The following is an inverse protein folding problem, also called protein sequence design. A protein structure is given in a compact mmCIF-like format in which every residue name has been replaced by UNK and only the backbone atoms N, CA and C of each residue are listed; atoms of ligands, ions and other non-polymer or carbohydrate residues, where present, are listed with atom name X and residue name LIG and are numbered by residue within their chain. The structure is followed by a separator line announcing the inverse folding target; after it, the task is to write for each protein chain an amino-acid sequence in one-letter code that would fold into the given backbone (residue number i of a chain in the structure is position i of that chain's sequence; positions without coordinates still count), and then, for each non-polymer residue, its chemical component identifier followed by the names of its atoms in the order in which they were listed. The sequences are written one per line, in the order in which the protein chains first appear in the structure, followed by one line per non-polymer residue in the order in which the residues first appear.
data_IF_449339693334
#
_entry.id   IF_449339693334
#
_cell.length_a   1.000
_cell.length_b   1.000
_cell.length_c   1.000
_cell.angle_alpha   90.00
_cell.angle_beta   90.00
_cell.angle_gamma   90.00
#
_symmetry.space_group_name_H-M   'P 1'
#
loop_
_entity.id
_entity.type
_entity.pdbx_description
1 polymer ?
#
# COMPACT_ATOMS: atom_id res chain seq x y z
N UNK A 1 9.48 0.46 27.41
CA UNK A 1 9.02 1.17 26.29
C UNK A 1 9.16 0.74 25.12
N UNK A 2 8.22 0.35 24.23
CA UNK A 2 8.35 0.05 23.12
C UNK A 2 8.78 1.23 22.22
N UNK A 3 9.40 1.24 21.62
CA UNK A 3 9.90 2.80 20.45
C UNK A 3 9.23 2.39 19.09
N UNK A 4 8.83 1.04 18.71
CA UNK A 4 7.91 0.75 17.68
C UNK A 4 7.39 -0.22 17.54
N UNK A 5 5.86 0.43 17.26
CA UNK A 5 4.99 -1.20 16.74
C UNK A 5 5.12 -1.16 15.28
N UNK A 6 5.32 -2.72 14.63
CA UNK A 6 5.45 -3.05 13.28
C UNK A 6 4.15 -3.80 13.26
N UNK A 7 3.42 -3.07 12.74
CA UNK A 7 1.40 -3.29 12.26
C UNK A 7 1.66 -4.11 10.69
N UNK A 8 0.93 -5.46 10.82
CA UNK A 8 0.96 -6.17 9.97
C UNK A 8 -0.61 -6.45 9.67
N UNK A 9 -1.08 -6.14 8.45
CA UNK A 9 -2.51 -7.19 7.99
C UNK A 9 -2.04 -8.59 7.18
N UNK A 10 -2.65 -9.24 7.59
CA UNK A 10 -2.80 -10.92 6.35
C UNK A 10 -4.13 -11.19 6.27
N UNK A 11 -4.01 -11.97 5.64
CA UNK A 11 -5.44 -12.84 4.89
C UNK A 11 -4.97 -13.74 4.02
N UNK A 12 -4.91 -15.27 4.62
CA UNK A 12 -4.75 -16.51 4.21
C UNK A 12 -3.60 -16.64 2.95
N UNK A 13 -2.33 -16.52 3.87
CA UNK A 13 -1.06 -15.76 2.74
C UNK A 13 -0.54 -16.78 4.42
N UNK A 14 -0.31 -17.68 5.02
CA UNK A 14 0.40 -17.80 6.26
C UNK A 14 2.62 -18.17 5.66
N UNK A 15 2.74 -18.26 4.32
CA UNK A 15 3.71 -18.53 3.71
C UNK A 15 4.78 -17.28 3.45
N UNK A 16 3.91 -16.44 3.14
CA UNK A 16 4.39 -14.76 2.87
C UNK A 16 4.54 -14.17 4.24
N UNK A 17 3.41 -14.27 4.99
CA UNK A 17 4.30 -13.79 6.51
C UNK A 17 4.74 -14.58 7.01
N UNK A 18 5.29 -15.77 6.80
CA UNK A 18 6.26 -16.01 7.07
C UNK A 18 7.88 -16.24 6.96
N UNK A 19 8.17 -15.64 5.11
CA UNK A 19 8.77 -14.83 4.64
C UNK A 19 8.95 -13.20 5.49
N UNK A 20 8.46 -12.47 5.40
CA UNK A 20 8.20 -11.07 6.04
C UNK A 20 9.02 -11.25 7.57
N UNK A 21 8.27 -12.08 8.57
CA UNK A 21 8.63 -12.41 9.88
C UNK A 21 9.82 -12.79 9.95
N UNK A 22 10.64 -13.76 8.98
CA UNK A 22 12.16 -14.28 9.06
C UNK A 22 12.88 -12.72 8.88
N UNK A 23 12.09 -12.12 7.71
CA UNK A 23 13.33 -11.19 7.46
C UNK A 23 13.51 -9.72 8.48
N UNK A 24 12.39 -9.91 8.85
CA UNK A 24 12.38 -8.71 10.04
C UNK A 24 13.37 -9.47 11.35
N UNK A 25 13.62 -10.39 12.01
CA UNK A 25 14.31 -10.72 12.73
C UNK A 25 15.74 -10.49 13.08
N UNK A 26 16.37 -10.06 12.03
CA UNK A 26 17.86 -9.22 11.93
C UNK A 26 17.37 -7.88 12.17
N UNK A 27 16.62 -7.13 11.93
CA UNK A 27 16.54 -5.76 11.89
C UNK A 27 15.68 -5.54 13.52
N UNK A 28 15.12 -6.09 14.25
CA UNK A 28 14.62 -5.90 14.88
C UNK A 28 15.16 -6.19 16.26
N UNK A 29 16.68 -7.02 16.14
CA UNK A 29 17.51 -7.86 17.32
C UNK A 29 17.92 -6.79 18.08
N UNK A 30 17.48 -6.80 19.47
CA UNK A 30 18.09 -6.02 20.10
C UNK A 30 17.81 -4.04 20.28
N UNK A 31 16.40 -4.77 19.69
CA UNK A 31 15.58 -2.89 19.65
C UNK A 31 14.35 -3.01 20.56
N UNK A 32 13.51 -2.24 20.58
CA UNK A 32 12.97 -2.68 21.35
C UNK A 32 11.22 -2.04 20.58
N UNK A 33 10.90 -3.27 19.64
CA UNK A 33 10.17 -3.66 18.94
C UNK A 33 8.99 -4.23 19.15
N UNK A 34 8.01 -4.02 18.74
CA UNK A 34 6.47 -5.20 18.90
C UNK A 34 5.97 -4.79 17.79
N UNK A 35 5.60 -6.24 17.27
CA UNK A 35 4.90 -6.52 16.32
C UNK A 35 3.45 -7.03 16.67
N UNK A 36 3.01 -6.63 15.62
CA UNK A 36 1.73 -6.93 15.88
C UNK A 36 0.86 -7.47 14.42
N UNK A 37 0.68 -8.77 14.62
CA UNK A 37 -0.21 -10.07 13.20
C UNK A 37 -2.16 -9.62 13.33
N UNK A 38 -2.23 -8.58 12.60
CA UNK A 38 -3.57 -8.47 12.08
C UNK A 38 -3.99 -9.75 11.26
N UNK A 39 -4.95 -11.02 11.67
CA UNK A 39 -5.20 -11.61 10.34
C UNK A 39 -6.67 -11.38 10.01
N UNK A 40 -7.31 -11.14 9.20
CA UNK A 40 -7.85 -10.74 8.46
C UNK A 40 -9.15 -12.17 8.20
N UNK A 41 -8.72 -13.17 8.18
CA UNK A 41 -9.16 -14.32 7.85
C UNK A 41 -9.91 -15.15 9.46
N UNK A 42 -11.47 -15.08 9.34
CA UNK A 42 -11.67 -15.54 10.88
C UNK A 42 -11.58 -16.50 11.72
N UNK A 43 -11.12 -17.75 10.65
CA UNK A 43 -10.37 -19.11 11.34
C UNK A 43 -8.91 -18.81 11.85
N UNK A 44 -8.45 -17.61 11.79
CA UNK A 44 -7.12 -17.39 12.07
C UNK A 44 -5.75 -18.12 10.98
N UNK A 45 -5.54 -17.74 9.70
CA UNK A 45 -5.02 -18.46 9.06
C UNK A 45 -3.36 -18.04 9.24
N UNK A 46 -2.75 -17.37 9.96
CA UNK A 46 -1.77 -17.13 10.02
C UNK A 46 -1.08 -17.40 11.67
N UNK A 47 -2.19 -18.13 12.62
CA UNK A 47 -1.89 -18.20 13.95
C UNK A 47 -0.43 -19.18 13.79
N UNK A 48 -0.64 -20.38 12.94
CA UNK A 48 0.77 -21.23 13.26
C UNK A 48 1.78 -20.61 13.04
N UNK A 49 1.84 -19.92 12.24
CA UNK A 49 3.34 -19.00 11.26
C UNK A 49 3.57 -18.15 12.32
N UNK A 50 2.69 -17.08 13.44
CA UNK A 50 3.03 -16.51 14.30
C UNK A 50 3.75 -17.32 15.43
N UNK A 51 2.80 -18.58 15.94
CA UNK A 51 3.52 -19.07 16.60
C UNK A 51 4.88 -19.87 16.90
N UNK A 52 5.03 -20.18 15.40
CA UNK A 52 6.39 -20.66 15.14
C UNK A 52 7.27 -19.74 14.93
N UNK A 53 6.95 -18.72 14.87
CA UNK A 53 8.14 -17.38 15.04
C UNK A 53 9.20 -17.07 15.63
N UNK A 54 10.52 -16.68 15.67
CA UNK A 54 11.20 -16.63 16.53
C UNK A 54 11.15 -15.39 17.52
N UNK A 55 10.26 -14.28 16.91
CA UNK A 55 10.17 -13.01 17.36
C UNK A 55 9.11 -13.22 18.12
N UNK A 56 8.77 -12.41 19.18
CA UNK A 56 7.39 -12.35 19.87
C UNK A 56 5.93 -11.49 19.42
N UNK A 57 5.23 -12.19 19.13
CA UNK A 57 4.22 -11.44 18.06
C UNK A 57 2.91 -11.11 18.82
N UNK A 58 2.05 -10.12 18.73
CA UNK A 58 1.03 -9.78 19.09
C UNK A 58 -0.03 -10.03 18.02
N UNK A 59 -0.39 -11.40 18.43
CA UNK A 59 -1.36 -12.24 16.90
C UNK A 59 -3.02 -11.61 17.49
N UNK A 60 -3.37 -11.47 16.65
CA UNK A 60 -5.16 -10.77 16.81
C UNK A 60 -5.69 -11.47 15.48
N UNK A 61 -7.32 -11.60 15.59
CA UNK A 61 -7.83 -11.92 14.38
C UNK A 61 -9.12 -10.95 14.24
N UNK A 62 -9.03 -10.04 13.28
CA UNK A 62 -10.48 -9.34 12.79
C UNK A 62 -11.21 -9.91 11.90
N UNK A 63 -12.28 -10.49 12.48
CA UNK A 63 -13.23 -11.29 11.48
C UNK A 63 -14.41 -10.09 10.60
N UNK A 64 -13.99 -8.83 10.44
CA UNK A 64 -14.97 -8.00 9.67
C UNK A 64 -14.03 -7.97 8.61
N UNK A 65 -14.85 -8.31 7.22
CA UNK A 65 -14.07 -8.62 6.02
C UNK A 65 -13.20 -7.33 5.50
N UNK A 66 -12.34 -6.77 5.16
CA UNK A 66 -11.56 -6.27 4.48
C UNK A 66 -10.81 -5.57 5.25
N UNK A 67 -9.56 -4.93 4.26
CA UNK A 67 -8.08 -4.66 4.48
C UNK A 67 -8.09 -3.00 5.46
N UNK A 68 -9.38 -2.20 5.52
CA UNK A 68 -9.20 -1.29 6.32
C UNK A 68 -9.43 -1.85 7.62
N UNK A 69 -10.45 -2.72 7.88
CA UNK A 69 -10.99 -2.85 9.23
C UNK A 69 -9.67 -4.05 9.86
N UNK A 70 -9.13 -4.67 9.30
CA UNK A 70 -7.61 -5.21 9.81
C UNK A 70 -5.98 -3.87 10.04
N UNK A 71 -6.43 -2.85 9.42
CA UNK A 71 -5.44 -2.33 9.74
C UNK A 71 -5.92 -0.89 10.74
N UNK A 72 -7.20 -0.99 11.17
CA UNK A 72 -7.78 -0.20 12.17
C UNK A 72 -7.98 -1.35 13.39
N UNK A 73 -7.70 -2.42 13.24
CA UNK A 73 -7.23 -3.51 14.50
C UNK A 73 -6.23 -2.88 14.86
N UNK A 74 -5.31 -2.47 14.25
CA UNK A 74 -3.45 -3.06 13.87
C UNK A 74 -3.20 -1.32 14.56
N UNK A 75 -4.51 -0.10 14.29
CA UNK A 75 -3.95 0.95 15.15
C UNK A 75 -4.82 0.74 16.37
N UNK A 76 -5.44 -0.34 16.78
CA UNK A 76 -5.97 -0.51 18.15
C UNK A 76 -4.93 -1.26 19.34
N UNK A 77 -4.02 -2.14 18.50
CA UNK A 77 -2.80 -2.52 19.07
C UNK A 77 -1.56 -1.29 19.88
N UNK A 78 -2.15 -0.01 19.31
CA UNK A 78 -0.71 0.53 19.89
C UNK A 78 -1.33 0.87 21.49
N UNK A 79 -0.43 1.14 22.10
CA UNK A 79 0.07 1.43 23.53
C UNK A 79 -0.24 3.18 23.71
N UNK A 80 0.50 3.37 24.76
CA UNK A 80 0.70 4.79 25.03
C UNK A 80 2.32 4.88 25.04
N UNK A 81 2.88 4.15 25.18
CA UNK A 81 4.71 3.01 25.27
C UNK A 81 5.20 3.46 24.14
N UNK A 82 4.33 3.33 23.22
CA UNK A 82 5.00 3.65 21.62
C UNK A 82 5.09 4.91 20.93
N UNK A 83 6.02 4.95 20.60
CA UNK A 83 6.41 6.41 19.72
C UNK A 83 5.82 6.39 18.61
N UNK A 84 6.29 4.88 17.28
CA UNK A 84 6.12 5.09 16.24
C UNK A 84 5.31 3.54 15.73
N UNK A 85 4.27 3.97 14.75
CA UNK A 85 4.03 3.01 14.09
C UNK A 85 4.63 2.50 12.83
N UNK A 86 5.15 1.55 12.06
CA UNK A 86 4.92 1.11 10.93
C UNK A 86 4.45 0.03 10.52
N UNK A 87 3.83 0.25 9.35
CA UNK A 87 3.34 -0.63 8.75
C UNK A 87 3.81 -1.26 7.60
N UNK A 88 3.73 -2.45 7.09
CA UNK A 88 4.39 -2.95 6.58
C UNK A 88 3.22 -4.34 5.93
N UNK A 89 3.35 -4.77 4.61
CA UNK A 89 2.24 -5.54 3.97
C UNK A 89 2.97 -7.29 4.28
N UNK A 90 2.01 -8.44 4.15
CA UNK A 90 2.50 -9.09 4.74
C UNK A 90 2.87 -9.96 3.13
N UNK A 91 3.38 -9.51 2.16
CA UNK A 91 3.62 -10.39 0.92
C UNK A 91 5.45 -9.70 0.63
N UNK A 92 5.79 -8.65 1.84
CA UNK A 92 6.81 -7.62 1.69
C UNK A 92 8.13 -8.68 2.49
N UNK A 93 9.49 -8.21 2.50
CA UNK A 93 10.44 -8.63 2.77
C UNK A 93 11.84 -7.52 3.18
N UNK A 94 11.34 -6.93 4.21
CA UNK A 94 12.30 -5.77 4.45
C UNK A 94 14.09 -6.12 4.16
N UNK A 95 14.97 -5.31 3.89
CA UNK A 95 15.80 -4.91 3.29
C UNK A 95 17.07 -4.99 4.33
N UNK A 96 18.57 -5.69 4.71
CA UNK A 96 19.32 -5.31 5.62
C UNK A 96 19.45 -3.55 5.66
N UNK A 97 19.29 -3.49 7.45
CA UNK A 97 19.36 -1.55 7.40
C UNK A 97 17.75 -0.78 7.23
N UNK A 98 16.83 -1.63 6.97
CA UNK A 98 15.56 -1.29 6.60
C UNK A 98 15.09 -0.30 7.96
N UNK A 99 15.25 -1.07 9.19
CA UNK A 99 14.63 -0.06 10.36
C UNK A 99 15.02 1.37 11.05
N UNK A 100 16.78 0.91 10.65
CA UNK A 100 17.87 1.85 10.90
C UNK A 100 17.45 2.88 9.88
N UNK A 101 16.98 2.67 8.68
CA UNK A 101 16.74 3.82 7.67
C UNK A 101 15.89 4.60 8.10
N UNK A 102 14.64 3.99 8.26
CA UNK A 102 13.51 4.84 8.72
C UNK A 102 13.34 5.66 9.98
N UNK A 103 14.14 4.91 11.15
CA UNK A 103 14.45 5.91 12.14
C UNK A 103 15.77 7.14 11.86
N UNK A 104 16.51 6.64 11.06
CA UNK A 104 17.35 7.45 11.15
C UNK A 104 16.88 9.11 9.91
N UNK A 105 15.73 8.35 9.13
CA UNK A 105 15.61 9.58 8.39
C UNK A 105 14.42 10.28 9.40
N UNK A 106 13.37 9.55 10.20
CA UNK A 106 12.70 10.45 10.60
C UNK A 106 13.51 11.28 11.75
N UNK A 107 14.85 10.70 12.72
CA UNK A 107 15.15 11.70 13.36
C UNK A 107 15.98 13.16 12.70
N UNK A 108 16.64 13.23 11.66
CA UNK A 108 16.57 13.71 10.51
C UNK A 108 15.92 14.47 10.04
N UNK A 109 15.01 14.05 9.29
CA UNK A 109 14.19 15.41 8.92
C UNK A 109 12.58 15.86 10.05
N UNK A 110 12.85 14.92 10.96
CA UNK A 110 11.40 15.32 12.11
C UNK A 110 10.16 15.71 11.61
N UNK A 111 10.18 14.13 10.97
CA UNK A 111 9.18 13.94 9.88
C UNK A 111 7.95 13.03 11.11
N UNK A 112 6.19 13.36 10.53
CA UNK A 112 5.48 12.91 10.88
C UNK A 112 5.01 11.70 10.42
N UNK A 113 5.37 11.18 8.82
CA UNK A 113 5.77 10.17 8.33
C UNK A 113 6.53 9.99 7.39
N UNK A 114 7.19 8.79 7.29
CA UNK A 114 8.27 8.48 6.46
C UNK A 114 7.66 7.31 5.93
N UNK A 115 8.05 7.07 4.48
CA UNK A 115 7.83 6.43 3.67
C UNK A 115 9.09 5.77 2.75
N UNK A 116 8.96 4.46 2.07
CA UNK A 116 10.32 4.05 1.87
C UNK A 116 9.88 3.18 0.87
N UNK A 117 10.67 2.99 -0.54
CA UNK A 117 10.51 1.89 -1.63
C UNK A 117 10.16 0.77 -1.45
N UNK A 118 8.78 0.24 -2.45
CA UNK A 118 8.91 -1.09 -2.69
C UNK A 118 9.06 -1.91 -3.58
N UNK A 119 9.78 -2.40 -4.42
CA UNK A 119 10.81 -3.27 -5.25
C UNK A 119 9.91 -4.10 -5.79
N UNK A 120 9.16 -4.23 -6.62
CA UNK A 120 8.61 -5.34 -7.34
C UNK A 120 9.48 -6.15 -8.10
N UNK A 121 9.62 -7.64 -7.47
CA UNK A 121 10.59 -8.61 -8.02
C UNK A 121 9.66 -9.32 -9.11
N UNK A 122 10.21 -9.44 -10.52
CA UNK A 122 9.24 -9.74 -11.34
C UNK A 122 9.32 -11.40 -11.60
N UNK A 123 8.61 -12.10 -11.94
CA UNK A 123 9.30 -13.69 -11.61
C UNK A 123 10.05 -13.37 -12.80
N UNK A 124 10.77 -14.76 -12.87
CA UNK A 124 12.03 -14.95 -13.80
C UNK A 124 11.75 -14.90 -15.41
N UNK A 125 10.06 -15.55 -15.43
CA UNK A 125 9.58 -15.62 -17.19
C UNK A 125 8.59 -14.77 -17.39
N UNK A 126 8.66 -13.48 -16.49
CA UNK A 126 7.93 -12.62 -17.31
C UNK A 126 8.46 -11.78 -18.24
N UNK A 127 7.08 -11.49 -19.38
CA UNK A 127 7.24 -11.24 -20.38
C UNK A 127 8.34 -9.42 -20.06
N UNK A 128 9.23 -9.18 -21.13
CA UNK A 128 10.38 -8.12 -21.11
C UNK A 128 9.59 -7.45 -21.51
N UNK A 129 8.36 -7.28 -21.86
CA UNK A 129 7.46 -5.96 -22.38
C UNK A 129 7.38 -4.98 -20.92
N UNK A 130 7.19 -5.68 -19.72
CA UNK A 130 6.62 -5.56 -18.25
C UNK A 130 7.61 -4.57 -17.80
N UNK A 131 9.26 -5.36 -17.67
CA UNK A 131 10.09 -4.27 -17.65
C UNK A 131 10.28 -3.28 -18.36
N UNK A 132 10.95 -3.42 -19.49
CA UNK A 132 11.29 -2.45 -20.63
C UNK A 132 10.05 -1.30 -20.45
N UNK A 133 8.69 -1.26 -20.31
CA UNK A 133 7.84 -0.36 -20.54
C UNK A 133 7.61 0.32 -18.64
N UNK A 134 8.44 0.03 -17.56
CA UNK A 134 8.36 0.35 -16.36
C UNK A 134 7.01 0.04 -15.75
N UNK A 135 6.69 -1.06 -16.07
CA UNK A 135 4.88 -1.80 -15.65
C UNK A 135 5.40 -2.19 -13.94
N UNK A 136 4.49 -2.24 -13.32
CA UNK A 136 4.27 -3.16 -11.97
C UNK A 136 5.29 -2.51 -10.92
N UNK A 137 6.51 -1.44 -11.57
CA UNK A 137 7.63 -1.40 -10.93
C UNK A 137 6.68 0.59 -10.23
N UNK A 138 7.21 0.19 -8.81
CA UNK A 138 6.57 1.66 -8.24
C UNK A 138 7.56 3.02 -8.78
N UNK A 139 7.12 4.23 -8.39
CA UNK A 139 8.03 5.53 -8.21
C UNK A 139 9.08 5.39 -7.24
N UNK A 140 10.52 5.81 -7.44
CA UNK A 140 11.34 5.74 -6.53
C UNK A 140 12.00 7.55 -6.46
N UNK A 141 12.30 7.99 -5.51
CA UNK A 141 12.64 9.38 -5.14
C UNK A 141 13.63 9.84 -4.12
N UNK A 142 13.99 10.61 -4.45
CA UNK A 142 15.47 10.89 -3.35
C UNK A 142 15.43 10.90 -1.63
N UNK A 143 16.02 10.61 -0.50
CA UNK A 143 15.85 10.57 0.55
C UNK A 143 15.49 11.93 1.14
N UNK A 144 14.69 12.67 1.49
CA UNK A 144 14.35 13.66 2.14
C UNK A 144 13.48 14.30 0.79
N UNK A 145 13.34 13.95 0.26
CA UNK A 145 11.96 14.40 -0.88
C UNK A 145 10.36 14.46 -0.36
N UNK A 146 9.83 15.15 -0.41
CA UNK A 146 8.14 15.08 -0.24
C UNK A 146 7.86 13.74 -0.27
N UNK A 147 6.98 12.83 0.30
CA UNK A 147 5.92 11.88 0.29
C UNK A 147 4.91 12.18 -0.01
N UNK A 148 4.69 12.13 -1.31
CA UNK A 148 3.24 12.90 -1.75
C UNK A 148 2.24 11.81 -1.62
N UNK A 149 2.50 10.41 -1.55
CA UNK A 149 1.40 9.32 -1.75
C UNK A 149 1.90 8.21 -1.01
N UNK A 150 2.11 8.43 0.47
CA UNK A 150 2.38 6.93 1.48
C UNK A 150 1.26 5.95 1.17
N UNK A 151 1.93 4.71 1.18
CA UNK A 151 0.66 4.11 1.55
C UNK A 151 1.41 2.93 2.84
N UNK A 152 0.46 1.95 3.04
CA UNK A 152 0.61 0.93 4.36
C UNK A 152 1.53 -0.14 4.11
N UNK A 153 2.03 -0.23 3.44
CA UNK A 153 3.15 -1.31 2.63
C UNK A 153 4.46 -1.03 2.94
N UNK A 154 5.12 0.46 3.48
CA UNK A 154 6.13 0.58 3.97
C UNK A 154 6.92 1.88 4.48
N UNK A 155 5.73 2.10 5.28
CA UNK A 155 5.50 3.52 6.29
C UNK A 155 5.57 3.74 7.97
N UNK A 156 6.52 4.30 8.22
CA UNK A 156 6.50 4.65 9.61
C UNK A 156 6.09 6.41 9.63
N UNK A 157 4.90 5.94 10.80
CA UNK A 157 3.95 6.65 11.14
C UNK A 157 3.93 8.00 12.87
N UNK A 158 4.74 8.73 13.06
CA UNK A 158 4.98 9.41 14.52
C UNK A 158 3.43 9.04 15.71
N UNK A 159 3.66 8.51 16.52
CA UNK A 159 2.15 8.40 16.99
C UNK A 159 1.88 9.57 17.85
N UNK A 160 2.59 10.30 18.24
CA UNK A 160 1.92 11.50 19.00
C UNK A 160 1.42 12.98 17.64
N UNK A 161 1.79 12.64 16.73
CA UNK A 161 1.25 13.64 15.55
C UNK A 161 -0.24 12.64 15.17
N UNK A 162 -0.40 11.20 15.15
CA UNK A 162 -1.60 10.71 15.32
C UNK A 162 -2.58 11.31 16.23
N UNK A 163 -2.23 10.78 18.00
CA UNK A 163 -2.77 11.48 18.71
C UNK A 163 -3.13 12.92 18.73
N UNK A 164 -2.22 13.35 18.28
CA UNK A 164 -2.81 15.32 18.40
C UNK A 164 -3.84 15.20 17.49
N UNK A 165 -3.96 14.48 16.65
CA UNK A 165 -5.39 14.62 15.39
C UNK A 165 -6.31 14.07 16.32
N UNK A 166 -6.86 13.28 17.44
CA UNK A 166 -7.42 12.47 17.88
C UNK A 166 -7.69 11.07 17.32
N UNK A 167 -6.23 10.20 16.66
CA UNK A 167 -6.37 9.13 16.13
C UNK A 167 -7.15 8.94 14.85
N UNK A 168 -7.23 8.82 14.13
CA UNK A 168 -7.65 8.87 12.47
C UNK A 168 -7.90 7.63 12.61
N UNK A 169 -8.96 6.90 11.64
CA UNK A 169 -9.27 5.73 11.26
C UNK A 169 -9.11 5.72 9.76
N UNK A 170 -8.86 4.09 9.26
CA UNK A 170 -9.16 3.97 8.04
C UNK A 170 -10.02 4.22 7.27
N UNK A 171 -10.80 4.86 6.39
CA UNK A 171 -12.23 4.50 6.21
C UNK A 171 -12.70 3.23 5.34
N UNK A 172 -13.87 2.67 6.55
CA UNK A 172 -13.92 1.61 5.98
C UNK A 172 -14.89 1.10 4.62
N UNK A 173 -15.44 2.08 4.07
CA UNK A 173 -15.99 2.50 2.83
C UNK A 173 -15.14 2.16 1.80
N UNK A 174 -13.46 2.02 1.69
CA UNK A 174 -12.33 1.55 0.81
C UNK A 174 -12.67 -0.21 0.76
N UNK A 175 -12.90 -0.59 1.83
CA UNK A 175 -12.86 -1.78 2.30
C UNK A 175 -12.32 -2.96 1.04
N UNK A 176 -13.31 -2.40 0.30
CA UNK A 176 -13.54 -3.43 -0.81
C UNK A 176 -12.86 -2.99 -2.00
N UNK A 177 -12.62 -1.76 -2.16
CA UNK A 177 -12.49 -1.34 -3.64
C UNK A 177 -11.01 -0.84 -3.37
N UNK A 178 -10.29 -1.41 -2.26
CA UNK A 178 -9.02 -0.21 -1.89
C UNK A 178 -9.02 0.99 -1.95
N UNK A 179 -7.71 1.47 -1.62
CA UNK A 179 -7.59 3.31 -1.12
C UNK A 179 -7.73 4.12 0.06
N UNK A 180 -8.48 2.98 1.00
CA UNK A 180 -8.22 3.46 2.31
C UNK A 180 -6.98 3.78 2.74
N UNK A 181 -5.53 3.34 2.57
CA UNK A 181 -4.26 4.30 2.74
C UNK A 181 -4.35 5.39 1.96
N UNK A 182 -4.66 4.88 0.89
CA UNK A 182 -4.36 6.68 -0.01
C UNK A 182 -5.40 8.31 0.63
N UNK A 183 -6.68 7.31 1.33
CA UNK A 183 -7.93 8.71 2.06
C UNK A 183 -6.96 8.73 3.17
N UNK A 184 -6.44 7.94 4.20
CA UNK A 184 -5.54 8.22 5.29
C UNK A 184 -4.68 9.22 5.30
N UNK A 185 -3.96 8.53 4.51
CA UNK A 185 -2.66 9.67 3.94
C UNK A 185 -2.22 10.89 3.42
N UNK A 186 -3.93 10.68 2.95
CA UNK A 186 -4.30 12.59 2.36
C UNK A 186 -4.86 12.89 3.32
N UNK A 187 -5.30 12.56 3.93
CA UNK A 187 -6.43 13.03 5.29
C UNK A 187 -4.98 13.80 6.39
N UNK A 188 -4.08 13.10 6.67
CA UNK A 188 -2.36 13.06 7.43
C UNK A 188 -2.16 14.37 6.81
N UNK A 189 -1.63 14.53 5.62
CA UNK A 189 -1.33 15.62 4.39
C UNK A 189 -2.52 16.65 4.88
N UNK A 190 -3.29 16.61 4.35
CA UNK A 190 -4.60 17.84 4.77
C UNK A 190 -5.04 18.63 5.80
N UNK A 191 -4.26 17.69 7.00
CA UNK A 191 -3.75 18.18 8.44
C UNK A 191 -2.77 18.87 8.66
N UNK A 192 -1.63 18.72 7.74
CA UNK A 192 -0.10 19.30 7.76
C UNK A 192 1.05 19.06 7.92
N UNK A 193 0.41 17.02 8.12
CA UNK A 193 1.73 16.00 8.45
C UNK A 193 3.32 16.54 7.65
N UNK A 194 4.30 16.52 8.12
CA UNK A 194 5.50 16.64 7.44
C UNK A 194 5.55 15.15 6.88
N UNK A 195 5.42 14.82 5.13
CA UNK A 195 5.87 13.71 5.07
C UNK A 195 7.29 13.62 4.37
N UNK A 196 7.68 13.05 4.30
CA UNK A 196 9.36 12.69 3.79
C UNK A 196 9.29 11.30 3.28
N UNK A 197 10.30 10.84 2.19
CA UNK A 197 10.61 9.71 1.40
C UNK A 197 12.00 9.57 1.94
N UNK A 198 12.40 7.75 2.46
CA UNK A 198 13.63 7.25 2.65
C UNK A 198 13.78 6.42 1.71
N UNK A 199 15.00 6.44 1.05
CA UNK A 199 14.98 5.88 0.12
C UNK A 199 15.94 4.44 0.21
N UNK A 200 16.60 4.13 1.37
CA UNK A 200 17.41 3.18 1.51
C UNK A 200 16.38 2.33 2.69
N UNK A 201 15.12 2.78 3.41
CA UNK A 201 14.73 1.67 3.76
C UNK A 201 13.59 0.87 2.62
N UNK A 202 14.47 0.14 2.34
CA UNK A 202 13.97 -0.87 0.85
C UNK A 202 13.37 -2.18 1.72
N UNK A 203 11.71 -2.64 0.94
CA UNK A 203 11.47 -3.67 1.15
C UNK A 203 11.27 -4.41 -0.46
N UNK A 204 11.28 -5.59 -0.53
CA UNK A 204 11.14 -6.54 -2.03
C UNK A 204 9.92 -7.27 -1.61
N UNK A 205 9.12 -7.08 -2.35
CA UNK A 205 7.12 -7.43 -3.08
C UNK A 205 7.53 -8.68 -4.04
N UNK A 206 7.39 -9.78 -3.93
CA UNK A 206 7.69 -10.61 -4.96
C UNK A 206 5.88 -10.75 -6.25
N UNK A 207 6.32 -10.39 -7.38
CA UNK A 207 4.86 -10.39 -8.20
C UNK A 207 4.81 -11.70 -8.64
N UNK A 208 3.45 -12.68 -8.40
CA UNK A 208 2.87 -13.31 -8.28
C UNK A 208 2.83 -13.34 -10.05
N UNK A 209 3.05 -14.80 -10.50
CA UNK A 209 2.94 -14.88 -12.15
C UNK A 209 1.65 -14.16 -12.29
N UNK A 210 0.76 -14.28 -11.79
CA UNK A 210 -0.85 -14.05 -12.48
C UNK A 210 -0.73 -12.87 -12.46
N UNK A 211 0.11 -12.25 -11.94
CA UNK A 211 -0.02 -10.26 -11.88
C UNK A 211 0.69 -9.72 -12.81
N UNK A 212 1.73 -10.90 -13.72
CA UNK A 212 2.86 -10.15 -14.32
C UNK A 212 1.78 -10.60 -16.50
N UNK A 213 0.93 -9.99 -16.18
CA UNK A 213 0.59 -10.22 -17.63
C UNK A 213 -0.42 -8.44 -17.83
N UNK A 214 -0.78 -8.71 -18.98
CA UNK A 214 -1.46 -6.85 -19.49
C UNK A 214 -3.34 -7.18 -19.03
N UNK A 215 -3.95 -8.28 -18.72
CA UNK A 215 -5.23 -8.09 -18.48
C UNK A 215 -5.10 -7.95 -16.75
N UNK A 216 -4.23 -7.95 -15.91
CA UNK A 216 -3.81 -7.51 -14.71
C UNK A 216 -3.47 -5.86 -14.23
N UNK A 217 -2.41 -5.81 -15.43
CA UNK A 217 -2.06 -4.17 -15.34
C UNK A 217 -3.07 -2.96 -15.28
N UNK A 218 -3.89 -4.13 -17.11
CA UNK A 218 -4.60 -2.77 -17.06
C UNK A 218 -6.13 -2.75 -15.94
N UNK A 219 -6.43 -3.89 -15.52
CA UNK A 219 -7.05 -4.19 -14.26
C UNK A 219 -7.17 -2.76 -13.33
N UNK A 220 -5.64 -3.14 -12.95
CA UNK A 220 -4.91 -2.46 -11.55
C UNK A 220 -4.77 -0.71 -11.91
N UNK A 221 -4.57 -0.52 -13.31
CA UNK A 221 -4.90 1.36 -13.54
C UNK A 221 -6.04 2.05 -13.28
N UNK A 222 -7.48 0.70 -13.85
CA UNK A 222 -8.48 1.24 -13.51
C UNK A 222 -8.93 1.51 -12.08
N UNK A 223 -8.53 0.73 -11.28
CA UNK A 223 -8.79 0.61 -10.21
C UNK A 223 -8.42 1.75 -9.80
N UNK A 224 -6.87 2.24 -9.96
CA UNK A 224 -6.73 3.28 -9.11
C UNK A 224 -7.23 4.79 -10.05
N UNK A 225 -7.53 4.40 -11.02
CA UNK A 225 -8.54 4.94 -11.11
C UNK A 225 -9.68 5.29 -10.62
N UNK A 226 -10.41 4.74 -10.44
CA UNK A 226 -11.44 4.67 -9.73
C UNK A 226 -11.81 5.08 -8.07
N UNK A 227 -10.30 4.72 -7.72
CA UNK A 227 -9.63 5.36 -6.22
C UNK A 227 -9.64 7.00 -6.25
N UNK A 228 -8.91 7.39 -6.97
CA UNK A 228 -8.99 8.69 -7.49
C UNK A 228 -9.89 9.52 -8.14
N UNK A 229 -10.38 8.90 -8.89
CA UNK A 229 -11.73 9.26 -9.55
C UNK A 229 -13.06 9.33 -8.26
N UNK A 230 -13.16 8.60 -6.91
CA UNK A 230 -13.72 8.86 -5.66
C UNK A 230 -13.29 10.13 -4.95
N UNK A 231 -12.41 10.09 -4.68
CA UNK A 231 -11.32 11.31 -4.00
C UNK A 231 -11.71 12.25 -4.88
N UNK A 232 -11.57 12.74 -6.24
CA UNK A 232 -12.27 14.22 -7.07
C UNK A 232 -13.91 14.38 -6.63
N UNK A 233 -14.72 13.19 -6.84
CA UNK A 233 -16.11 13.35 -6.82
C UNK A 233 -16.40 13.70 -5.19
N UNK A 234 -15.23 13.97 -4.66
CA UNK A 234 -15.74 14.51 -2.63
C UNK A 234 -15.72 16.04 -3.27
N UNK A 235 -15.16 16.20 -4.40
CA UNK A 235 -15.03 17.63 -4.57
C UNK A 235 -14.90 18.96 -5.92
N UNK A 236 -15.40 17.60 -6.98
CA UNK A 236 -15.90 18.27 -8.14
C UNK A 236 -17.71 17.18 -8.47
N UNK A 237 -17.93 18.00 -9.33
CA UNK A 237 -18.95 17.53 -10.24
C UNK A 237 -18.66 16.31 -10.62
N UNK A 238 -19.82 15.47 -10.81
CA UNK A 238 -19.85 14.31 -11.84
C UNK A 238 -19.38 14.68 -13.34
N UNK A 239 -20.11 15.79 -14.33
CA UNK A 239 -19.19 16.43 -15.20
C UNK A 239 -18.04 16.59 -15.83
N UNK A 240 -17.68 17.25 -14.92
CA UNK A 240 -16.20 17.40 -14.24
C UNK A 240 -15.11 16.41 -14.46
N UNK A 241 -15.28 15.53 -13.88
CA UNK A 241 -14.59 14.72 -13.09
C UNK A 241 -14.78 13.53 -14.62
N UNK A 242 -15.88 13.24 -15.61
CA UNK A 242 -15.74 12.38 -16.77
C UNK A 242 -15.17 13.63 -17.98
N UNK A 243 -15.39 15.12 -18.03
CA UNK A 243 -14.32 15.74 -18.92
C UNK A 243 -13.12 15.44 -19.14
N UNK A 244 -12.61 15.35 -17.65
CA UNK A 244 -11.46 15.11 -17.32
C UNK A 244 -10.74 14.00 -17.20
N UNK A 245 -11.36 12.94 -16.87
CA UNK A 245 -11.35 11.24 -17.71
C UNK A 245 -11.38 11.29 -19.03
N UNK A 246 -11.48 11.79 -19.95
CA UNK A 246 -11.74 11.98 -21.21
C UNK A 246 -10.22 12.82 -21.76
N UNK A 247 -10.21 13.93 -21.03
CA UNK A 247 -8.67 14.53 -21.65
C UNK A 247 -7.73 13.81 -21.34
N UNK A 248 -7.70 12.95 -20.21
CA UNK A 248 -6.54 12.43 -19.55
C UNK A 248 -6.18 11.05 -21.08
N UNK A 249 -7.66 10.23 -21.13
CA UNK A 249 -7.64 9.47 -21.86
C UNK A 249 -6.74 9.56 -23.43
N UNK A 250 -7.53 10.78 -23.95
CA UNK A 250 -6.81 11.49 -25.26
C UNK A 250 -5.47 12.09 -25.21
N UNK A 251 -4.84 12.28 -23.61
CA UNK A 251 -3.37 11.72 -23.50
C UNK A 251 -2.41 11.71 -23.73
N UNK A 252 -3.11 10.14 -22.88
CA UNK A 252 -2.69 9.00 -22.81
C UNK A 252 -2.41 8.13 -24.19
N UNK A 253 -3.19 8.64 -24.82
CA UNK A 253 -3.52 7.61 -25.92
C UNK A 253 -1.99 8.57 -27.14
N UNK A 254 -2.34 9.54 -27.50
CA UNK A 254 -1.06 10.43 -28.29
C UNK A 254 0.22 10.27 -27.37
N UNK A 255 0.72 9.90 -26.02
CA UNK A 255 1.69 9.91 -24.92
C UNK A 255 2.09 8.38 -25.59
N UNK A 256 1.02 7.52 -26.01
CA UNK A 256 1.49 6.39 -26.22
C UNK A 256 1.92 6.53 -27.88
N UNK A 257 1.07 6.51 -28.90
CA UNK A 257 1.68 7.24 -30.15
C UNK A 257 2.73 7.55 -30.04
N UNK A 258 3.40 8.64 -29.14
CA UNK A 258 4.60 9.62 -29.30
C UNK A 258 5.62 8.45 -28.69
N UNK A 259 5.87 7.48 -27.81
CA UNK A 259 6.34 6.76 -27.22
C UNK A 259 7.07 5.58 -28.41
N UNK A 260 5.96 4.82 -28.96
CA UNK A 260 5.88 3.93 -29.73
C UNK A 260 6.92 4.57 -31.13
N UNK A 261 6.32 5.61 -31.68
CA UNK A 261 7.47 6.16 -32.31
C UNK A 261 8.59 6.45 -32.53
N UNK A 262 8.96 6.46 -30.99
CA UNK A 262 10.33 7.70 -30.73
C UNK A 262 10.87 5.99 -30.38
N UNK A 263 10.84 4.80 -30.56
CA UNK A 263 11.37 3.58 -30.53
C UNK A 263 11.24 3.09 -28.87
N UNK A 264 10.62 3.98 -28.01
CA UNK A 264 10.49 3.43 -26.82
C UNK A 264 9.05 2.31 -26.51
N UNK A 265 8.39 2.01 -27.42
CA UNK A 265 7.62 1.03 -27.36
C UNK A 265 6.60 1.46 -26.01
N UNK A 266 5.17 1.19 -25.51
CA UNK A 266 4.58 0.92 -24.67
C UNK A 266 5.01 1.83 -23.10
N UNK A 267 4.87 2.58 -22.82
CA UNK A 267 5.46 2.74 -21.50
C UNK A 267 3.96 3.08 -20.04
N UNK A 268 4.55 2.37 -19.33
CA UNK A 268 3.94 2.31 -18.13
C UNK A 268 3.19 3.69 -17.99
N UNK A 269 3.55 4.60 -17.55
CA UNK A 269 3.50 6.28 -17.36
C UNK A 269 2.39 6.93 -18.56
N UNK A 270 2.41 6.54 -20.29
CA UNK A 270 1.47 6.85 -20.86
C UNK A 270 -0.25 5.90 -20.78
N UNK A 271 0.29 4.48 -20.49
CA UNK A 271 -0.93 3.66 -20.71
C UNK A 271 -1.60 3.94 -19.50
N UNK A 272 -0.76 4.55 -17.79
CA UNK A 272 -1.44 4.68 -16.74
C UNK A 272 -2.69 5.90 -16.85
N UNK A 273 -2.20 7.05 -17.87
CA UNK A 273 -3.19 7.97 -18.38
C UNK A 273 -4.77 7.52 -19.05
N UNK A 274 -4.58 6.68 -19.47
CA UNK A 274 -5.76 5.80 -20.30
C UNK A 274 -6.58 5.33 -19.62
N UNK A 275 -6.10 3.94 -18.40
CA UNK A 275 -6.26 3.30 -17.57
C UNK A 275 -7.27 4.21 -16.40
N UNK A 276 -6.26 4.98 -15.84
CA UNK A 276 -6.88 5.81 -15.16
C UNK A 276 -7.93 6.97 -15.42
N UNK A 277 -7.86 7.57 -16.37
CA UNK A 277 -9.22 7.93 -17.53
C UNK A 277 -10.90 7.42 -17.27
N UNK A 278 -10.19 5.91 -18.31
CA UNK A 278 -11.44 4.98 -17.91
C UNK A 278 -11.79 4.85 -16.24
N UNK A 279 -10.62 4.80 -15.21
CA UNK A 279 -11.09 4.52 -13.90
C UNK A 279 -12.19 5.87 -13.21
N UNK A 280 -11.74 6.97 -13.54
CA UNK A 280 -12.58 8.17 -13.13
C UNK A 280 -13.82 8.66 -13.78
N UNK A 281 -14.19 7.83 -15.18
CA UNK A 281 -15.76 7.38 -15.94
C UNK A 281 -16.36 6.44 -15.34
N UNK A 282 -15.48 5.56 -15.17
CA UNK A 282 -16.14 4.79 -14.14
C UNK A 282 -16.45 4.99 -12.79
N UNK A 283 -15.81 5.27 -11.86
CA UNK A 283 -16.28 6.08 -10.56
C UNK A 283 -17.74 6.97 -10.46
N UNK A 284 -17.62 7.90 -11.35
CA UNK A 284 -18.16 8.98 -11.79
C UNK A 284 -19.68 7.92 -11.93
N UNK A 285 -19.65 7.20 -12.80
CA UNK A 285 -20.91 6.00 -13.23
C UNK A 285 -21.29 5.45 -11.73
N UNK A 286 -20.58 4.73 -10.67
CA UNK A 286 -20.61 3.87 -9.79
C UNK A 286 -20.32 2.44 -10.09
N UNK A 287 -19.55 2.76 -11.11
CA UNK A 287 -18.77 1.52 -11.89
C UNK A 287 -17.37 1.51 -10.67
N UNK A 288 -17.23 0.39 -10.18
CA UNK A 288 -15.99 -0.06 -9.70
C UNK A 288 -15.32 -1.54 -9.66
N UNK A 289 -13.59 -1.17 -9.67
CA UNK A 289 -13.18 -2.63 -9.57
C UNK A 289 -13.20 -2.89 -8.03
N UNK A 290 -13.81 -4.18 -7.70
CA UNK A 290 -13.53 -4.40 -6.30
C UNK A 290 -12.13 -5.27 -6.20
N UNK A 291 -11.31 -4.74 -5.35
CA UNK A 291 -10.02 -5.85 -5.46
C UNK A 291 -9.85 -7.05 -4.46
N UNK A 292 -10.65 -6.66 -2.94
CA UNK A 292 -10.71 -7.60 -1.78
C UNK A 292 -12.67 -8.14 -1.88
N UNK A 293 -13.09 -8.30 -3.09
CA UNK A 293 -14.27 -8.86 -3.27
C UNK A 293 -13.62 -10.77 -2.61
N UNK A 294 -14.32 -11.01 -1.40
CA UNK A 294 -14.60 -12.46 -1.12
C UNK A 294 -15.44 -13.09 -1.96
N UNK A 295 -14.83 -14.37 -2.75
CA UNK A 295 -16.13 -15.25 -2.57
C UNK A 295 -17.25 -15.24 -1.94
N UNK A 296 -18.47 -15.32 -1.68
CA UNK A 296 -19.65 -15.44 -0.66
C UNK A 296 -19.37 -17.06 -0.43
N UNK A 297 -18.97 -17.70 -0.04
CA UNK A 297 -18.77 -18.50 0.83
C UNK A 297 -20.68 -19.13 0.59
N UNK A 298 -21.15 -20.30 -0.36
CA UNK A 298 -21.77 -21.01 0.42
C UNK A 298 -22.51 -21.13 1.09
N UNK A 299 -23.38 -20.78 1.94
CA UNK A 299 -23.98 -20.48 3.08
C UNK A 299 -24.31 -22.29 2.64
N UNK A 300 -24.24 -23.05 3.62
CA UNK A 300 -24.26 -24.99 3.89
C UNK A 300 -25.51 -24.78 4.41
N UNK A 301 -26.59 -24.74 4.49
CA UNK A 301 -27.63 -25.24 4.72
C UNK A 301 -28.10 -26.53 5.43
#
# INVERSE_FOLDING_TARGET
MADFLISIATYKRPDLLADLLRSLEPEVAGKDVRIGVVDNHAEGSGREVCEASALDVEYVVEPRPGIAAARNRGLDLVTDDDRFLIFVDDDERVQPGWLQSLEDAQRQYDADVISGPVISVLPPDAPAWISRGGFIQRARFRTGDPSLSPATNNTLVRLDYLRSLRFPRFDESFSMTGGSDTAFFRALRDAGARMVWCDEAVVHEDVPAERANLAWIWRRGIREGNVSGRMLLRRQSRPKVVLAGLARIAYGVAATIRDVVLGRGVQARSAAYITRGIGWIGASRGRLVAEYARPTEPVEG
#
